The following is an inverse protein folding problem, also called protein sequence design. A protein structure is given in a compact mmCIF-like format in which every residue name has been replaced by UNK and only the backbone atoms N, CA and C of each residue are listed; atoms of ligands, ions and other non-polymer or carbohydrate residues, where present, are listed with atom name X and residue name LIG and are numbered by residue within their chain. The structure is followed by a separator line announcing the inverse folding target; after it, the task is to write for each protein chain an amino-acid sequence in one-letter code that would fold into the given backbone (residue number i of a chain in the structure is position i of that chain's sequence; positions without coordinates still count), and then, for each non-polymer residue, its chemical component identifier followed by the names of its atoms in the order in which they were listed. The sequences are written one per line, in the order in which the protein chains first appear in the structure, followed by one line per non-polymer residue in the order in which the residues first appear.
data_IF_549965865394
#
_entry.id   IF_549965865394
#
_cell.length_a   1.000
_cell.length_b   1.000
_cell.length_c   1.000
_cell.angle_alpha   90.00
_cell.angle_beta   90.00
_cell.angle_gamma   90.00
#
_symmetry.space_group_name_H-M   'P 1'
#
loop_
_entity.id
_entity.type
_entity.pdbx_description
1 polymer ?
#
# COMPACT_ATOMS: atom_id res chain seq x y z
N UNK A 1 19.97 15.07 15.29
CA UNK A 1 19.71 14.44 16.49
C UNK A 1 18.23 13.73 16.26
N UNK A 2 18.24 12.28 16.65
CA UNK A 2 16.75 11.57 16.11
C UNK A 2 15.82 11.64 16.72
N UNK A 3 14.44 11.79 16.24
CA UNK A 3 12.96 12.49 16.79
C UNK A 3 12.84 11.11 16.73
N UNK A 4 11.41 11.00 17.66
CA UNK A 4 10.89 10.05 17.66
C UNK A 4 9.40 10.54 17.20
N UNK A 5 8.73 9.46 16.21
CA UNK A 5 7.77 10.00 15.28
C UNK A 5 5.96 9.93 16.47
N UNK A 6 5.41 11.15 16.37
CA UNK A 6 4.23 11.41 17.11
C UNK A 6 3.09 10.16 16.85
N UNK A 7 2.90 9.59 15.61
CA UNK A 7 2.33 8.37 15.38
C UNK A 7 2.76 7.44 15.29
N UNK A 8 3.60 6.98 15.43
CA UNK A 8 4.27 5.26 15.43
C UNK A 8 4.84 5.42 16.77
N UNK A 9 5.96 6.27 17.34
CA UNK A 9 6.71 6.14 17.99
C UNK A 9 8.37 5.73 17.30
N UNK A 10 8.08 5.64 15.70
CA UNK A 10 9.49 5.31 15.22
C UNK A 10 10.43 6.48 15.08
N UNK A 11 11.93 5.63 15.29
CA UNK A 11 12.94 6.96 15.34
C UNK A 11 12.72 7.61 13.61
N UNK A 12 13.15 8.58 13.81
CA UNK A 12 13.25 9.15 12.42
C UNK A 12 14.27 10.80 12.25
N UNK A 13 14.77 11.22 11.06
CA UNK A 13 15.30 12.61 11.04
C UNK A 13 14.76 13.34 10.06
N UNK A 14 13.64 13.44 9.85
CA UNK A 14 12.29 13.88 9.23
C UNK A 14 12.28 15.47 9.72
N UNK A 15 12.36 16.78 8.91
CA UNK A 15 11.50 17.72 9.69
C UNK A 15 9.86 17.46 9.85
N UNK A 16 9.86 18.43 11.29
CA UNK A 16 8.40 17.84 12.14
C UNK A 16 8.91 16.91 12.73
N UNK A 17 7.47 16.70 13.11
CA UNK A 17 7.14 15.44 14.23
C UNK A 17 6.81 14.05 14.00
N UNK A 18 6.58 13.81 12.48
CA UNK A 18 6.59 12.63 11.94
C UNK A 18 6.87 12.31 11.15
N UNK A 19 7.45 10.96 10.56
CA UNK A 19 8.24 10.26 10.32
C UNK A 19 7.50 10.14 8.64
N UNK A 20 8.46 9.75 7.77
CA UNK A 20 8.17 10.01 6.58
C UNK A 20 7.22 8.94 6.23
N UNK A 21 6.83 7.39 6.80
CA UNK A 21 5.82 6.82 5.87
C UNK A 21 4.52 7.50 6.93
N UNK A 22 4.48 7.90 7.92
CA UNK A 22 3.27 8.30 8.66
C UNK A 22 2.84 9.99 7.71
N UNK A 23 4.12 10.62 7.55
CA UNK A 23 3.58 12.19 6.83
C UNK A 23 3.28 11.69 5.31
N UNK A 24 3.64 10.57 4.58
CA UNK A 24 3.03 10.10 3.44
C UNK A 24 1.71 9.36 3.42
N UNK A 25 1.65 8.49 4.51
CA UNK A 25 0.49 8.09 4.47
C UNK A 25 -0.76 8.95 5.08
N UNK A 26 -0.45 9.84 5.77
CA UNK A 26 -2.09 10.33 6.01
C UNK A 26 -2.44 11.63 4.54
N UNK A 27 -0.71 11.98 4.28
CA UNK A 27 -1.57 12.74 2.99
C UNK A 27 -2.06 11.88 2.09
N UNK A 28 -1.85 10.61 1.80
CA UNK A 28 -2.02 9.75 0.42
C UNK A 28 -3.21 9.35 0.87
N UNK A 29 -3.34 8.60 1.82
CA UNK A 29 -4.41 7.73 2.15
C UNK A 29 -5.54 7.86 3.54
N UNK A 30 -4.96 8.94 4.42
CA UNK A 30 -5.08 9.27 5.67
C UNK A 30 -5.02 8.42 6.61
N UNK A 31 -3.74 7.35 6.23
CA UNK A 31 -2.79 6.11 7.36
C UNK A 31 -1.53 6.61 7.76
N UNK A 32 -1.18 6.47 8.84
CA UNK A 32 -0.29 6.36 9.86
C UNK A 32 0.34 5.00 9.78
N UNK A 33 1.64 4.84 10.16
CA UNK A 33 2.22 3.54 10.11
C UNK A 33 1.34 2.39 10.69
N UNK A 34 0.57 2.84 11.25
CA UNK A 34 0.04 1.54 12.36
C UNK A 34 -1.29 1.43 12.30
N UNK A 35 -1.61 2.24 11.40
CA UNK A 35 -2.83 2.03 10.33
C UNK A 35 -2.70 0.95 9.30
N UNK A 36 -1.62 1.46 8.48
CA UNK A 36 -1.11 0.51 7.58
C UNK A 36 -0.85 -0.77 8.32
N UNK A 37 0.34 -1.03 8.67
CA UNK A 37 0.50 -2.53 10.08
C UNK A 37 -1.05 -3.33 10.06
N UNK A 38 -2.48 -2.53 10.49
CA UNK A 38 -3.08 -3.16 11.56
C UNK A 38 -3.85 -3.85 10.17
N UNK A 39 -4.23 -2.79 8.90
CA UNK A 39 -4.72 -2.83 7.65
C UNK A 39 -4.14 -4.69 7.23
N UNK A 40 -3.23 -4.63 6.87
CA UNK A 40 -2.16 -5.47 6.50
C UNK A 40 -2.43 -7.08 7.28
N UNK A 41 -2.87 -6.54 8.67
CA UNK A 41 -2.81 -7.78 10.06
C UNK A 41 -4.27 -8.62 9.78
N UNK A 42 -5.03 -7.35 9.19
CA UNK A 42 -6.82 -7.86 9.33
C UNK A 42 -6.86 -8.77 7.86
N UNK A 43 -5.60 -8.76 7.05
CA UNK A 43 -5.46 -9.61 5.51
C UNK A 43 -4.93 -10.70 6.12
N UNK A 44 -4.22 -11.09 7.65
CA UNK A 44 -3.86 -12.32 8.17
C UNK A 44 -2.10 -12.36 7.35
N UNK A 45 -1.28 -10.80 7.43
CA UNK A 45 -0.32 -10.71 6.46
C UNK A 45 0.01 -11.12 5.29
N UNK A 46 -1.24 -11.50 4.82
CA UNK A 46 -0.94 -11.62 3.19
C UNK A 46 -1.83 -10.35 1.95
N UNK A 47 -1.44 -10.49 1.18
CA UNK A 47 -1.80 -9.97 -0.21
C UNK A 47 -3.04 -10.33 0.08
N UNK A 48 -4.31 -9.45 -0.62
CA UNK A 48 -5.47 -9.36 -0.38
C UNK A 48 -6.20 -9.80 -2.18
N UNK A 49 -5.51 -10.09 -3.03
CA UNK A 49 -5.51 -10.73 -4.09
C UNK A 49 -5.06 -11.88 -4.34
N UNK A 50 -3.59 -12.52 -3.59
CA UNK A 50 -3.56 -13.83 -4.03
C UNK A 50 -2.81 -14.37 -2.80
N UNK A 51 -3.03 -13.65 -2.04
CA UNK A 51 -2.72 -14.49 -0.55
C UNK A 51 -1.33 -14.66 -0.19
N UNK A 52 -0.02 -14.68 -1.14
CA UNK A 52 0.95 -14.38 -0.69
C UNK A 52 1.68 -13.68 0.67
N UNK A 53 2.21 -14.18 1.54
CA UNK A 53 2.26 -13.12 2.79
C UNK A 53 3.55 -12.08 2.31
N UNK A 54 3.25 -10.76 3.11
CA UNK A 54 3.45 -9.54 3.65
C UNK A 54 4.24 -9.14 4.29
N UNK A 55 5.18 -8.37 4.16
CA UNK A 55 5.60 -6.97 5.52
C UNK A 55 5.76 -6.23 4.92
N UNK A 56 5.27 -5.10 5.73
CA UNK A 56 5.63 -3.75 5.21
C UNK A 56 6.73 -2.87 5.42
N UNK A 57 6.86 -2.24 4.97
CA UNK A 57 8.21 -1.65 4.55
C UNK A 57 9.30 -2.04 4.76
N UNK A 58 9.27 -3.29 3.76
CA UNK A 58 10.53 -3.78 3.45
C UNK A 58 10.96 -3.67 1.87
N UNK A 59 10.48 -2.72 1.39
CA UNK A 59 10.89 -2.67 -0.34
C UNK A 59 10.24 -3.40 -1.13
N UNK A 60 10.28 -3.49 -2.32
CA UNK A 60 9.30 -4.17 -3.66
C UNK A 60 8.90 -5.28 -2.63
N UNK A 61 9.95 -6.12 -2.12
CA UNK A 61 9.27 -7.68 -1.66
C UNK A 61 7.73 -7.32 -0.26
N UNK A 62 7.93 -5.89 -0.17
CA UNK A 62 6.73 -5.94 1.10
C UNK A 62 5.40 -5.35 0.14
N UNK A 63 4.30 -5.20 1.23
CA UNK A 63 2.80 -4.72 1.00
C UNK A 63 2.98 -3.36 0.24
N UNK A 64 2.25 -2.57 -0.37
CA UNK A 64 1.86 -1.50 -1.10
C UNK A 64 -0.14 -1.27 -0.33
N UNK A 65 -0.13 0.08 -0.11
CA UNK A 65 -1.66 0.84 -0.03
C UNK A 65 -2.01 0.59 -1.39
N UNK A 66 -2.90 -0.08 -1.62
CA UNK A 66 -3.84 -0.11 -2.89
C UNK A 66 -5.02 0.76 -2.51
N UNK A 67 -5.22 1.92 -3.29
CA UNK A 67 -6.50 2.94 -3.29
C UNK A 67 -7.24 2.75 -4.26
N UNK A 68 -8.22 3.29 -4.27
CA UNK A 68 -8.81 3.51 -5.67
C UNK A 68 -8.59 4.70 -6.05
N UNK A 69 -8.04 5.25 -7.32
CA UNK A 69 -7.93 6.10 -8.12
C UNK A 69 -9.26 7.51 -7.97
N UNK A 70 -10.59 7.23 -8.19
CA UNK A 70 -10.79 7.83 -8.63
C UNK A 70 -11.63 9.00 -7.06
N UNK A 71 -11.86 7.77 -5.97
CA UNK A 71 -12.69 8.52 -4.76
C UNK A 71 -11.44 8.36 -4.21
N UNK A 72 -9.97 7.89 -3.64
CA UNK A 72 -9.12 8.17 -2.93
C UNK A 72 -9.47 6.96 -1.55
N UNK A 73 -10.33 6.09 -1.87
CA UNK A 73 -10.42 5.42 -0.72
C UNK A 73 -9.61 3.80 -0.74
N UNK A 74 -9.00 4.06 0.17
CA UNK A 74 -8.09 2.60 0.58
C UNK A 74 -8.91 1.24 0.44
N UNK A 75 -8.43 0.29 -0.39
CA UNK A 75 -8.94 -1.11 -0.39
C UNK A 75 -8.03 -2.03 0.19
N UNK A 76 -6.65 -1.95 -0.16
CA UNK A 76 -6.55 -2.62 0.99
C UNK A 76 -5.28 -2.62 0.57
N UNK A 77 -3.87 -4.02 1.12
CA UNK A 77 -2.70 -3.94 0.68
C UNK A 77 -2.39 -5.37 -0.01
N UNK A 78 -1.45 -5.13 -1.04
CA UNK A 78 -1.57 -5.48 -2.18
C UNK A 78 0.29 -6.25 -2.60
N UNK A 79 0.43 -7.11 -2.81
CA UNK A 79 2.15 -7.19 -3.17
C UNK A 79 2.28 -6.40 -4.41
N UNK A 80 3.40 -6.16 -4.57
CA UNK A 80 4.04 -5.69 -5.87
C UNK A 80 3.54 -5.91 -7.30
N UNK A 81 3.74 -6.97 -7.04
CA UNK A 81 3.01 -8.16 -9.03
C UNK A 81 1.07 -7.41 -8.91
N UNK A 82 0.75 -7.40 -7.90
CA UNK A 82 -1.06 -7.84 -7.98
C UNK A 82 -1.09 -5.84 -7.82
N UNK A 83 -0.18 -5.50 -7.27
CA UNK A 83 -0.75 -3.89 -7.27
C UNK A 83 0.00 -3.04 -8.72
N UNK A 84 0.82 -4.02 -9.08
CA UNK A 84 0.52 -3.56 -10.71
C UNK A 84 -0.05 -3.87 -11.79
N UNK A 85 -0.44 -5.00 -11.29
CA UNK A 85 -1.83 -6.02 -12.37
C UNK A 85 -2.71 -5.52 -12.16
N UNK A 86 -3.66 -4.86 -11.11
CA UNK A 86 -4.50 -4.07 -10.61
C UNK A 86 -4.59 -2.74 -11.48
N UNK A 87 -3.21 -1.82 -10.97
CA UNK A 87 -3.69 -0.47 -11.85
C UNK A 87 -3.45 -0.57 -13.18
N UNK A 88 -2.73 -1.78 -13.69
CA UNK A 88 -3.21 -2.10 -15.26
C UNK A 88 -4.61 -1.94 -15.91
N UNK A 89 -4.71 -2.77 -15.26
CA UNK A 89 -6.49 -3.63 -15.00
C UNK A 89 -7.60 -1.81 -15.26
N UNK A 90 -7.29 -1.14 -13.89
CA UNK A 90 -7.87 -0.05 -13.95
C UNK A 90 -7.69 0.80 -15.20
N UNK A 91 -6.89 0.91 -16.19
CA UNK A 91 -6.13 2.00 -17.27
C UNK A 91 -6.37 0.93 -18.35
N UNK A 92 -6.50 -0.06 -18.50
CA UNK A 92 -7.10 -0.41 -19.86
C UNK A 92 -7.87 -0.84 -20.44
N UNK A 93 -7.93 -1.47 -21.75
CA UNK A 93 -9.29 -1.93 -22.09
C UNK A 93 -9.17 -3.52 -21.88
N UNK A 94 -9.67 -3.92 -20.98
CA UNK A 94 -9.84 -5.30 -20.20
C UNK A 94 -10.31 -6.34 -21.42
N UNK A 95 -11.95 -5.71 -21.88
CA UNK A 95 -12.53 -6.51 -22.62
C UNK A 95 -11.61 -7.27 -23.83
N UNK A 96 -10.94 -6.33 -24.15
CA UNK A 96 -10.25 -6.08 -25.45
C UNK A 96 -9.06 -6.88 -25.35
N UNK A 97 -7.92 -6.85 -24.00
CA UNK A 97 -7.00 -7.61 -24.32
C UNK A 97 -7.57 -9.32 -23.61
N UNK A 98 -8.46 -9.36 -22.80
CA UNK A 98 -8.70 -10.88 -22.81
C UNK A 98 -9.28 -10.78 -24.31
N UNK A 99 -9.57 -11.04 -25.12
CA UNK A 99 -10.08 -10.88 -26.69
C UNK A 99 -8.45 -11.46 -27.09
N UNK A 100 -7.88 -10.79 -26.81
CA UNK A 100 -5.99 -10.61 -27.50
C UNK A 100 -5.10 -12.13 -27.18
N UNK A 101 -5.65 -12.03 -25.65
CA UNK A 101 -4.87 -13.39 -25.19
C UNK A 101 -5.54 -14.32 -25.11
N UNK A 102 -6.64 -14.46 -25.68
CA UNK A 102 -7.52 -15.92 -25.66
C UNK A 102 -7.55 -16.63 -27.24
N UNK A 103 -6.59 -16.15 -28.04
CA UNK A 103 -6.20 -16.71 -29.00
C UNK A 103 -5.58 -18.20 -29.20
#
# INVERSE_FOLDING_TARGET
MTKICKHCNTPHDMRGTSCRVCKDGLYRYKMNRLDMVALLESQDKKCATCDTELEMFVGRKGGFVDHCHTTGRVRGILCNRCNTVVGGIENADLERMLKYISV
#
